data_IF_197142033610
#
_entry.id   IF_197142033610
#
_cell.length_a   1.000
_cell.length_b   1.000
_cell.length_c   1.000
_cell.angle_alpha   90.00
_cell.angle_beta   90.00
_cell.angle_gamma   90.00
#
_symmetry.space_group_name_H-M   'P 1'
#
loop_
_entity.id
_entity.type
_entity.pdbx_description
1 polymer ?
#
# COMPACT_ATOMS: atom_id res chain seq x y z
N UNK A 1 -56.28 27.65 -41.30
CA UNK A 1 -56.17 27.73 -40.05
C UNK A 1 -56.25 26.13 -39.68
N UNK A 2 -55.33 25.49 -38.77
CA UNK A 2 -53.86 25.63 -38.31
C UNK A 2 -53.33 24.24 -37.93
N UNK A 3 -52.76 23.71 -38.66
CA UNK A 3 -51.70 22.52 -38.51
C UNK A 3 -50.68 22.80 -37.60
N UNK A 4 -50.68 22.33 -36.31
CA UNK A 4 -49.06 22.79 -35.62
C UNK A 4 -49.88 22.34 -34.29
N UNK A 5 -48.99 21.34 -33.66
CA UNK A 5 -47.52 20.40 -33.85
C UNK A 5 -47.52 19.67 -32.97
N UNK A 6 -47.21 18.28 -32.94
CA UNK A 6 -46.03 17.48 -32.51
C UNK A 6 -45.06 18.10 -32.27
N UNK A 7 -44.55 17.77 -30.90
CA UNK A 7 -44.03 17.81 -29.91
C UNK A 7 -43.86 17.35 -28.25
N UNK A 8 -43.56 16.34 -27.94
CA UNK A 8 -41.68 15.84 -28.65
C UNK A 8 -41.20 14.77 -27.19
N UNK A 9 -41.18 13.69 -27.15
CA UNK A 9 -40.60 12.45 -25.89
C UNK A 9 -39.40 13.15 -25.67
N UNK A 10 -39.67 13.72 -24.22
CA UNK A 10 -37.79 14.33 -23.70
C UNK A 10 -37.24 12.80 -24.38
N UNK A 11 -36.43 12.88 -25.08
CA UNK A 11 -35.21 12.34 -25.16
C UNK A 11 -34.06 12.04 -23.83
N UNK A 12 -33.67 11.26 -23.22
CA UNK A 12 -32.82 11.25 -21.99
C UNK A 12 -31.68 12.59 -22.11
N UNK A 13 -31.58 13.47 -21.30
CA UNK A 13 -30.73 14.49 -21.46
C UNK A 13 -29.69 14.18 -21.73
N UNK A 14 -29.21 14.77 -22.98
CA UNK A 14 -27.67 14.19 -23.39
C UNK A 14 -26.54 15.52 -22.95
N UNK A 15 -27.49 16.24 -21.91
CA UNK A 15 -26.52 17.29 -21.43
C UNK A 15 -25.98 16.12 -20.10
N UNK A 16 -26.85 15.46 -19.17
CA UNK A 16 -26.69 14.53 -18.47
C UNK A 16 -25.12 13.67 -18.06
N UNK A 17 -25.95 12.97 -19.80
CA UNK A 17 -24.78 11.63 -20.49
C UNK A 17 -23.37 12.56 -20.73
N UNK A 18 -23.37 13.46 -21.31
CA UNK A 18 -22.18 14.13 -21.56
C UNK A 18 -21.49 14.69 -20.25
N UNK A 19 -22.12 15.28 -19.11
CA UNK A 19 -21.37 15.21 -17.98
C UNK A 19 -21.22 14.10 -17.87
N UNK A 20 -21.68 12.72 -17.18
CA UNK A 20 -20.95 11.89 -17.06
C UNK A 20 -20.23 11.45 -17.80
N UNK A 21 -19.80 11.29 -19.30
CA UNK A 21 -19.06 11.33 -20.31
C UNK A 21 -18.00 12.19 -19.83
N UNK A 22 -17.98 12.96 -19.03
CA UNK A 22 -16.76 14.30 -18.70
C UNK A 22 -16.14 13.68 -18.01
N UNK A 23 -16.61 13.30 -16.66
CA UNK A 23 -16.19 12.97 -15.51
C UNK A 23 -15.22 11.60 -15.75
N UNK A 24 -15.87 10.80 -16.52
CA UNK A 24 -15.17 9.79 -17.14
C UNK A 24 -13.32 9.98 -17.62
N UNK A 25 -12.89 11.21 -18.32
CA UNK A 25 -12.24 12.09 -18.58
C UNK A 25 -11.35 12.33 -17.71
N UNK A 26 -12.09 12.83 -16.71
CA UNK A 26 -11.33 13.61 -15.87
C UNK A 26 -10.83 12.86 -14.57
N UNK A 27 -9.14 13.04 -14.23
CA UNK A 27 -8.99 12.48 -13.19
C UNK A 27 -9.18 12.15 -11.82
N UNK A 28 -10.58 12.16 -11.45
CA UNK A 28 -11.00 12.47 -10.49
C UNK A 28 -10.87 10.84 -9.59
N UNK A 29 -10.87 11.23 -8.43
CA UNK A 29 -10.84 9.85 -7.67
C UNK A 29 -11.84 8.81 -7.41
N UNK A 30 -12.30 7.94 -6.85
CA UNK A 30 -13.14 7.22 -6.90
C UNK A 30 -14.81 7.48 -5.33
N UNK A 31 -13.93 8.25 -4.84
CA UNK A 31 -14.94 9.26 -4.16
C UNK A 31 -15.90 10.35 -4.73
N UNK A 32 -14.79 11.29 -5.85
CA UNK A 32 -15.01 12.37 -6.29
C UNK A 32 -16.34 12.15 -7.43
N UNK A 33 -16.32 10.77 -8.03
CA UNK A 33 -16.56 9.71 -9.09
C UNK A 33 -18.24 9.76 -8.64
N UNK A 34 -18.13 8.98 -7.15
CA UNK A 34 -19.56 8.88 -6.50
C UNK A 34 -20.37 9.89 -6.10
N UNK A 35 -19.22 10.90 -5.17
CA UNK A 35 -20.35 12.28 -5.25
C UNK A 35 -21.01 12.84 -6.23
N UNK A 36 -20.18 13.30 -7.43
CA UNK A 36 -20.72 13.45 -8.43
C UNK A 36 -22.26 12.40 -9.24
N UNK A 37 -21.87 11.29 -9.03
CA UNK A 37 -22.93 10.31 -9.42
C UNK A 37 -24.57 10.38 -8.42
N UNK A 38 -23.77 10.64 -7.12
CA UNK A 38 -24.95 10.54 -6.19
C UNK A 38 -25.36 11.36 -5.91
N UNK A 39 -24.84 13.01 -6.20
CA UNK A 39 -26.11 14.37 -6.40
C UNK A 39 -26.61 14.05 -7.46
N UNK A 40 -26.17 14.11 -8.97
CA UNK A 40 -27.18 13.64 -9.79
C UNK A 40 -28.05 13.04 -9.99
N UNK A 41 -27.65 11.88 -9.42
CA UNK A 41 -29.16 10.69 -8.90
C UNK A 41 -30.23 11.06 -7.98
N UNK A 42 -29.66 12.08 -7.11
CA UNK A 42 -30.73 12.18 -6.02
C UNK A 42 -31.33 13.71 -6.70
N UNK A 43 -30.89 14.38 -7.63
CA UNK A 43 -31.35 15.18 -8.34
C UNK A 43 -32.50 15.31 -8.89
N UNK A 44 -32.18 14.15 -9.88
CA UNK A 44 -32.93 13.54 -11.25
C UNK A 44 -34.05 13.11 -10.62
N UNK A 45 -34.47 12.45 -9.51
CA UNK A 45 -35.77 11.54 -8.56
C UNK A 45 -36.04 12.56 -7.12
N UNK A 46 -35.33 13.32 -6.93
CA UNK A 46 -35.53 14.13 -5.69
C UNK A 46 -35.17 13.10 -4.40
N UNK A 47 -34.49 12.02 -4.64
CA UNK A 47 -34.08 11.03 -3.55
C UNK A 47 -34.01 12.19 -2.41
N UNK A 48 -34.01 12.09 -0.77
CA UNK A 48 -33.98 12.21 0.07
C UNK A 48 -32.70 11.42 0.61
N UNK A 49 -32.14 10.45 0.42
CA UNK A 49 -31.00 10.03 0.83
C UNK A 49 -30.35 8.76 -0.90
N UNK A 50 -29.07 8.94 -0.89
CA UNK A 50 -28.30 8.18 -1.82
C UNK A 50 -27.43 7.42 -0.93
N UNK A 51 -27.14 6.24 -1.84
CA UNK A 51 -25.78 5.32 -0.96
C UNK A 51 -25.52 4.27 -2.10
N UNK A 52 -24.21 4.30 -1.82
CA UNK A 52 -23.23 3.57 -2.79
C UNK A 52 -23.16 1.70 -2.09
N UNK A 53 -23.22 0.81 -2.20
CA UNK A 53 -23.11 -0.43 -1.89
C UNK A 53 -21.91 -0.96 -2.88
N UNK A 54 -20.54 -1.11 -2.55
CA UNK A 54 -19.44 -1.45 -3.40
C UNK A 54 -19.95 -3.21 -3.20
N UNK A 55 -19.78 -4.01 -4.21
CA UNK A 55 -19.76 -5.08 -4.43
C UNK A 55 -18.32 -5.75 -4.25
N UNK A 56 -18.32 -7.15 -3.52
CA UNK A 56 -17.72 -7.91 -3.51
C UNK A 56 -17.95 -9.52 -3.98
N UNK A 57 -17.95 -9.89 -5.50
CA UNK A 57 -18.56 -10.62 -5.83
C UNK A 57 -17.80 -12.53 -4.83
N UNK A 58 -16.51 -12.35 -4.94
CA UNK A 58 -15.25 -13.13 -4.44
C UNK A 58 -16.74 -13.73 -2.80
N UNK A 59 -16.85 -12.73 -1.94
CA UNK A 59 -16.97 -13.35 -1.08
C UNK A 59 -18.51 -13.11 -0.73
N UNK A 60 -19.25 -12.43 -1.83
CA UNK A 60 -20.66 -12.30 -2.21
C UNK A 60 -21.53 -11.33 -0.60
N UNK A 61 -20.16 -9.84 -0.66
CA UNK A 61 -20.82 -8.83 0.29
C UNK A 61 -21.11 -7.54 -0.08
N UNK A 62 -21.17 -6.50 0.36
CA UNK A 62 -21.58 -5.14 -0.26
C UNK A 62 -21.03 -4.48 0.82
N UNK A 63 -20.74 -4.00 0.48
CA UNK A 63 -19.79 -2.75 1.58
C UNK A 63 -20.26 -1.27 1.22
N UNK A 64 -20.80 -0.37 2.34
CA UNK A 64 -21.32 0.54 2.22
C UNK A 64 -19.90 1.86 2.01
N UNK A 65 -19.70 2.53 0.87
CA UNK A 65 -18.83 3.42 0.28
C UNK A 65 -18.74 4.72 0.74
N UNK A 66 -20.34 5.15 0.27
CA UNK A 66 -20.71 6.45 -0.08
C UNK A 66 -21.91 6.64 0.30
N UNK A 67 -22.94 8.07 1.33
CA UNK A 67 -23.38 8.05 1.67
C UNK A 67 -24.15 9.85 1.21
N UNK A 68 -24.99 10.16 0.64
CA UNK A 68 -25.43 11.39 0.77
C UNK A 68 -26.56 11.70 1.77
N UNK A 69 -26.82 13.09 2.05
CA UNK A 69 -25.49 13.97 2.64
C UNK A 69 -25.16 13.78 3.97
N UNK A 70 -25.23 12.44 4.53
CA UNK A 70 -25.04 12.11 5.87
C UNK A 70 -23.91 11.29 6.26
N UNK A 71 -22.83 11.43 6.97
CA UNK A 71 -21.87 10.44 7.01
C UNK A 71 -21.94 8.75 7.29
N UNK A 72 -21.30 7.70 6.71
CA UNK A 72 -21.45 6.41 6.60
C UNK A 72 -21.56 6.19 7.89
N UNK A 73 -20.90 6.44 9.23
CA UNK A 73 -21.38 5.74 10.69
C UNK A 73 -22.60 6.15 11.04
N UNK A 74 -23.53 6.70 10.93
CA UNK A 74 -25.15 7.26 10.92
C UNK A 74 -26.31 5.80 10.37
N UNK A 75 -25.45 4.81 9.34
CA UNK A 75 -26.07 3.81 8.62
C UNK A 75 -26.21 2.69 9.95
N UNK A 76 -26.80 1.93 10.10
CA UNK A 76 -27.43 0.94 10.86
C UNK A 76 -26.43 -0.45 10.15
N UNK A 77 -26.05 -0.38 9.20
CA UNK A 77 -25.01 -1.44 8.88
C UNK A 77 -24.01 -0.60 7.79
N UNK A 78 -22.71 -0.87 7.64
CA UNK A 78 -21.64 -1.14 6.41
C UNK A 78 -21.33 -1.72 5.66
N UNK A 79 -21.13 -2.99 6.17
CA UNK A 79 -21.42 -4.34 5.35
C UNK A 79 -22.89 -5.09 5.07
N UNK A 80 -23.33 -5.62 4.70
CA UNK A 80 -23.74 -6.54 4.39
C UNK A 80 -23.81 -8.14 3.18
N UNK A 81 -24.41 -9.07 3.39
CA UNK A 81 -24.42 -10.14 2.30
C UNK A 81 -25.26 -10.06 1.74
N UNK A 82 -25.11 -10.65 0.23
CA UNK A 82 -26.25 -10.89 -0.85
C UNK A 82 -27.35 -11.35 -0.17
N UNK A 83 -28.19 -10.91 -1.12
CA UNK A 83 -30.25 -11.30 -0.25
C UNK A 83 -30.22 -10.69 1.33
N UNK A 84 -29.30 -9.94 2.04
CA UNK A 84 -29.86 -9.58 3.25
C UNK A 84 -30.83 -8.80 3.25
N UNK A 85 -30.87 -7.15 2.28
CA UNK A 85 -31.86 -6.41 2.20
C UNK A 85 -32.01 -6.37 0.66
N UNK A 86 -32.76 -5.12 0.22
CA UNK A 86 -33.48 -4.88 -1.05
C UNK A 86 -31.60 -4.68 -1.82
N UNK A 87 -30.97 -4.27 -1.41
CA UNK A 87 -29.66 -3.94 -2.29
C UNK A 87 -29.03 -5.51 -2.61
N UNK A 88 -28.97 -6.52 -1.05
CA UNK A 88 -28.44 -7.68 -1.32
C UNK A 88 -29.18 -8.47 -2.51
N UNK A 89 -30.46 -8.08 -2.70
CA UNK A 89 -31.22 -8.69 -3.30
C UNK A 89 -30.83 -8.64 -4.90
N UNK A 90 -30.97 -7.55 -5.14
CA UNK A 90 -30.49 -6.92 -6.19
C UNK A 90 -28.64 -7.26 -6.81
N UNK A 91 -28.12 -7.30 -5.69
CA UNK A 91 -26.51 -7.92 -5.82
C UNK A 91 -26.58 -8.95 -6.35
N UNK A 92 -27.90 -10.15 -6.07
CA UNK A 92 -28.22 -11.57 -6.18
C UNK A 92 -28.65 -11.94 -7.56
N UNK A 93 -29.37 -10.63 -7.65
CA UNK A 93 -30.26 -11.02 -9.35
C UNK A 93 -29.78 -10.25 -10.17
N UNK A 94 -28.97 -8.93 -10.53
CA UNK A 94 -28.69 -8.20 -11.15
C UNK A 94 -29.83 -7.38 -11.83
N UNK A 95 -30.79 -6.93 -10.98
CA UNK A 95 -32.36 -6.83 -11.59
C UNK A 95 -32.62 -5.48 -10.91
N UNK A 96 -32.94 -3.95 -11.33
CA UNK A 96 -33.23 -2.98 -10.48
C UNK A 96 -35.06 -3.33 -9.49
N UNK A 97 -34.67 -2.85 -8.53
CA UNK A 97 -35.46 -3.27 -7.54
C UNK A 97 -36.68 -1.57 -6.98
N UNK A 98 -37.90 -1.82 -7.83
CA UNK A 98 -38.38 -0.52 -7.49
C UNK A 98 -39.86 -0.95 -6.66
N UNK A 99 -39.39 0.02 -5.17
CA UNK A 99 -40.48 0.11 -4.22
C UNK A 99 -41.32 1.18 -3.74
N UNK A 100 -41.93 1.21 -4.48
CA UNK A 100 -42.95 2.12 -4.10
C UNK A 100 -43.44 2.54 -2.17
N UNK A 101 -44.03 1.27 -1.32
CA UNK A 101 -43.81 1.29 -0.30
C UNK A 101 -43.32 0.38 0.17
N UNK A 102 -42.19 0.86 0.56
CA UNK A 102 -41.14 0.53 1.72
C UNK A 102 -41.33 -0.51 2.98
N UNK A 103 -42.32 0.03 3.64
CA UNK A 103 -42.73 -0.48 5.07
C UNK A 103 -43.65 -1.79 4.41
N UNK A 104 -44.15 -2.01 3.56
CA UNK A 104 -44.73 -2.93 3.29
C UNK A 104 -43.98 -4.02 2.20
N UNK A 105 -42.85 -3.89 1.68
CA UNK A 105 -41.62 -5.10 1.03
C UNK A 105 -40.85 -6.04 2.44
N UNK A 106 -40.87 -7.27 1.96
CA UNK A 106 -40.53 -8.16 3.21
C UNK A 106 -38.66 -7.96 2.43
N UNK A 107 -38.33 -7.36 1.57
CA UNK A 107 -36.58 -7.22 1.71
C UNK A 107 -36.53 -6.18 2.41
N UNK A 108 -36.83 -4.55 2.59
CA UNK A 108 -36.62 -3.94 3.83
C UNK A 108 -35.93 -4.17 4.83
N UNK A 109 -34.74 -4.14 4.95
CA UNK A 109 -34.49 -4.58 6.61
C UNK A 109 -33.99 -3.30 7.27
N UNK A 110 -34.40 -3.68 8.38
CA UNK A 110 -34.72 -2.45 9.73
C UNK A 110 -35.43 -1.52 9.78
N UNK A 111 -36.88 -1.73 9.55
CA UNK A 111 -38.03 -1.16 9.44
C UNK A 111 -38.04 0.21 10.19
N UNK A 112 -37.47 -0.10 11.66
CA UNK A 112 -37.81 0.51 12.84
C UNK A 112 -36.62 2.25 12.26
N UNK A 113 -35.53 1.90 11.33
CA UNK A 113 -34.79 3.01 10.89
C UNK A 113 -35.59 3.49 10.01
N UNK A 114 -36.28 2.97 9.46
CA UNK A 114 -37.12 3.79 8.09
C UNK A 114 -38.23 5.01 8.16
N UNK A 115 -38.85 4.01 9.15
CA UNK A 115 -39.77 4.89 10.12
C UNK A 115 -39.32 5.81 10.94
N UNK A 116 -38.58 5.69 11.53
CA UNK A 116 -37.92 6.81 12.40
C UNK A 116 -37.44 8.37 11.62
N UNK A 117 -37.15 7.73 9.86
CA UNK A 117 -36.79 8.77 9.24
C UNK A 117 -37.89 9.61 8.09
N UNK A 118 -39.14 8.40 7.88
CA UNK A 118 -40.10 9.08 7.50
C UNK A 118 -40.08 8.82 6.10
N UNK A 119 -38.70 7.46 6.01
CA UNK A 119 -38.45 7.08 4.11
C UNK A 119 -40.01 6.01 4.16
N UNK A 120 -40.76 5.82 2.83
CA UNK A 120 -41.27 5.68 2.09
C UNK A 120 -41.45 4.14 1.05
N UNK A 121 -40.70 5.00 0.44
CA UNK A 121 -40.05 4.71 -1.22
C UNK A 121 -38.45 4.03 -1.30
N UNK A 122 -38.13 3.54 -2.06
CA UNK A 122 -36.53 2.54 -2.64
C UNK A 122 -36.42 2.51 -4.10
N UNK A 123 -35.55 2.87 -4.58
CA UNK A 123 -35.03 2.33 -5.54
C UNK A 123 -33.46 1.86 -5.42
N UNK A 124 -33.55 0.59 -5.89
CA UNK A 124 -32.61 -0.16 -5.86
C UNK A 124 -31.63 -0.21 -7.04
N UNK A 125 -30.90 -0.06 -7.71
CA UNK A 125 -30.54 0.06 -9.77
C UNK A 125 -28.87 -0.58 -9.31
N UNK A 126 -28.71 -1.80 -9.79
CA UNK A 126 -27.48 -2.76 -10.28
C UNK A 126 -26.57 -1.61 -11.21
N UNK A 127 -25.21 -1.90 -10.76
CA UNK A 127 -24.17 -0.67 -11.72
C UNK A 127 -22.94 -1.87 -12.18
N UNK A 128 -23.54 -2.31 -13.06
CA UNK A 128 -23.40 -3.47 -13.80
C UNK A 128 -22.20 -3.37 -14.88
N UNK A 129 -21.05 -3.22 -14.73
CA UNK A 129 -20.08 -3.52 -16.68
C UNK A 129 -19.22 -4.71 -16.66
N UNK A 130 -19.96 -5.10 -17.93
CA UNK A 130 -19.58 -6.32 -18.63
C UNK A 130 -20.62 -7.35 -17.83
N UNK A 131 -19.67 -8.14 -17.44
CA UNK A 131 -20.74 -9.36 -16.39
C UNK A 131 -20.12 -9.41 -14.89
N UNK A 132 -19.61 -8.30 -14.70
CA UNK A 132 -19.29 -8.12 -13.14
C UNK A 132 -20.09 -6.79 -12.78
N UNK A 133 -20.58 -7.25 -11.21
CA UNK A 133 -21.39 -6.23 -10.68
C UNK A 133 -20.14 -5.48 -9.79
N UNK A 134 -20.37 -4.18 -10.22
CA UNK A 134 -19.12 -3.06 -9.38
C UNK A 134 -20.17 -2.51 -8.50
N UNK A 135 -21.68 -1.91 -8.64
CA UNK A 135 -21.90 -1.21 -6.85
C UNK A 135 -23.64 -1.56 -7.40
N UNK A 136 -24.17 -1.45 -6.05
CA UNK A 136 -25.61 -1.10 -5.97
C UNK A 136 -25.93 0.07 -6.00
N UNK A 137 -26.47 0.96 -6.07
CA UNK A 137 -26.90 2.47 -6.07
C UNK A 137 -28.43 2.55 -5.81
N UNK A 138 -28.71 2.92 -4.40
CA UNK A 138 -30.07 3.19 -3.66
C UNK A 138 -30.32 4.36 -3.71
N UNK A 139 -31.94 4.62 -3.90
CA UNK A 139 -32.26 6.36 -3.56
C UNK A 139 -33.17 6.04 -3.25
N UNK A 140 -33.80 6.69 -1.56
CA UNK A 140 -34.61 6.44 -0.89
C UNK A 140 -35.36 7.72 -1.28
N UNK A 141 -36.61 7.76 -1.39
CA UNK A 141 -37.50 9.13 -0.91
C UNK A 141 -38.49 8.41 0.38
N UNK A 142 -39.19 9.81 0.20
CA UNK A 142 -40.01 10.41 1.44
C UNK A 142 -41.52 10.12 0.91
N UNK A 143 -41.31 9.75 -0.39
CA UNK A 143 -43.10 9.70 -1.15
C UNK A 143 -42.19 8.43 -2.06
N UNK A 144 -43.34 8.33 -2.96
CA UNK A 144 -43.27 7.30 -4.21
C UNK A 144 -42.58 7.96 -5.37
N UNK A 145 -41.85 7.12 -5.87
CA UNK A 145 -40.79 7.84 -7.18
C UNK A 145 -41.63 7.83 -8.38
N UNK A 146 -41.64 8.91 -9.14
CA UNK A 146 -42.50 9.13 -10.45
C UNK A 146 -41.98 7.60 -11.48
N UNK A 147 -42.80 7.00 -11.90
CA UNK A 147 -42.51 5.52 -13.17
C UNK A 147 -41.69 6.42 -14.38
N UNK A 148 -42.33 7.00 -15.11
CA UNK A 148 -41.06 8.00 -16.34
C UNK A 148 -39.96 7.96 -16.10
N UNK A 149 -39.07 7.84 -14.62
CA UNK A 149 -37.81 8.28 -14.65
C UNK A 149 -37.35 6.69 -14.65
N UNK A 150 -37.89 5.66 -14.35
CA UNK A 150 -37.48 3.85 -14.41
C UNK A 150 -35.60 3.90 -15.83
N UNK A 151 -36.10 4.02 -17.20
CA UNK A 151 -35.28 3.93 -18.45
C UNK A 151 -34.05 4.82 -18.38
N UNK A 152 -33.40 5.91 -18.16
CA UNK A 152 -33.15 6.99 -17.27
C UNK A 152 -32.15 6.49 -16.64
N UNK A 153 -33.04 6.25 -15.37
CA UNK A 153 -32.47 5.78 -14.36
C UNK A 153 -31.36 4.61 -14.31
N UNK A 154 -32.13 3.42 -14.84
CA UNK A 154 -30.98 2.48 -15.28
C UNK A 154 -30.05 2.96 -16.50
N UNK A 155 -30.35 3.83 -17.57
CA UNK A 155 -28.71 4.06 -18.05
C UNK A 155 -27.74 5.11 -17.41
N UNK A 156 -28.44 5.56 -16.18
CA UNK A 156 -27.50 6.87 -15.74
C UNK A 156 -27.29 5.35 -14.78
N UNK A 157 -26.95 4.76 -14.54
CA UNK A 157 -26.70 3.50 -13.40
C UNK A 157 -25.10 3.14 -14.39
N UNK A 158 -25.77 2.39 -15.48
CA UNK A 158 -25.22 1.72 -16.28
C UNK A 158 -23.65 2.56 -16.71
N UNK A 159 -23.77 3.77 -16.92
CA UNK A 159 -22.86 5.06 -17.61
C UNK A 159 -22.00 5.09 -16.10
N UNK A 160 -22.93 5.58 -15.13
CA UNK A 160 -22.03 5.42 -13.82
C UNK A 160 -21.13 4.22 -13.20
N UNK A 161 -21.31 3.11 -13.85
CA UNK A 161 -20.62 1.59 -13.75
C UNK A 161 -19.19 1.54 -14.65
N UNK A 162 -19.59 2.46 -15.22
CA UNK A 162 -18.35 2.68 -16.80
C UNK A 162 -17.44 3.82 -16.16
N UNK A 163 -17.93 4.72 -15.13
CA UNK A 163 -17.29 5.75 -14.96
C UNK A 163 -16.46 5.48 -13.48
N UNK A 164 -16.86 4.56 -12.73
CA UNK A 164 -16.46 4.20 -11.69
C UNK A 164 -15.42 2.75 -11.74
N UNK A 165 -15.79 2.32 -12.65
CA UNK A 165 -14.65 0.98 -13.13
C UNK A 165 -13.40 1.62 -13.56
N UNK A 166 -13.29 3.09 -14.61
CA UNK A 166 -12.55 3.94 -15.09
C UNK A 166 -11.75 4.29 -14.01
N UNK A 167 -12.42 4.98 -13.11
CA UNK A 167 -11.58 5.62 -12.16
C UNK A 167 -10.93 4.80 -11.38
N UNK A 168 -11.65 3.30 -10.79
CA UNK A 168 -11.24 2.29 -10.33
C UNK A 168 -9.70 1.54 -10.88
N UNK A 169 -9.76 1.75 -12.52
CA UNK A 169 -8.75 1.27 -12.98
C UNK A 169 -7.68 2.46 -13.52
N UNK A 170 -7.85 3.37 -13.42
CA UNK A 170 -7.27 4.68 -13.36
C UNK A 170 -6.16 4.59 -12.21
N UNK A 171 -7.20 4.24 -11.14
CA UNK A 171 -6.40 4.90 -9.74
C UNK A 171 -5.23 2.95 -9.73
N UNK A 172 -5.66 2.26 -10.16
CA UNK A 172 -4.96 1.20 -9.98
C UNK A 172 -3.65 1.34 -10.52
N UNK A 173 -3.64 1.92 -11.68
CA UNK A 173 -2.98 1.98 -13.05
C UNK A 173 -1.53 3.19 -12.28
N UNK A 174 -2.18 4.41 -11.97
CA UNK A 174 -1.16 5.25 -11.35
C UNK A 174 -0.73 4.74 -10.07
N UNK A 175 -0.96 4.36 -9.20
CA UNK A 175 -0.61 3.57 -7.94
C UNK A 175 0.87 2.54 -8.31
N UNK A 176 0.18 1.84 -9.43
CA UNK A 176 1.52 0.80 -9.90
C UNK A 176 2.67 1.81 -10.55
N UNK A 177 2.27 2.60 -11.40
CA UNK A 177 3.00 3.56 -12.10
C UNK A 177 3.84 4.42 -10.96
N UNK A 178 2.93 4.61 -9.95
CA UNK A 178 4.12 5.05 -8.67
C UNK A 178 4.77 4.10 -7.92
N UNK A 179 4.68 3.12 -7.77
CA UNK A 179 5.29 2.45 -7.37
C UNK A 179 6.34 1.77 -8.30
N UNK A 180 5.95 1.82 -9.37
CA UNK A 180 6.89 1.68 -10.52
C UNK A 180 8.31 2.15 -10.66
N UNK A 181 7.79 4.13 -10.45
CA UNK A 181 8.79 5.02 -10.41
C UNK A 181 8.95 5.05 -9.57
N UNK A 182 8.75 4.59 -8.14
CA UNK A 182 9.55 4.48 -7.21
C UNK A 182 10.66 3.59 -7.18
N UNK A 183 10.47 2.39 -7.78
CA UNK A 183 10.61 0.89 -7.89
C UNK A 183 12.16 1.25 -9.24
N UNK A 184 11.39 2.38 -9.82
CA UNK A 184 13.10 2.33 -10.68
C UNK A 184 14.03 3.70 -10.27
N UNK A 185 13.43 4.65 -9.31
CA UNK A 185 13.96 5.74 -9.41
C UNK A 185 15.25 4.82 -7.83
N UNK A 186 14.74 4.13 -6.93
CA UNK A 186 15.19 3.11 -6.15
C UNK A 186 16.50 2.68 -6.78
N UNK A 187 16.09 1.62 -7.92
CA UNK A 187 16.92 0.97 -8.66
C UNK A 187 17.93 1.42 -9.56
N UNK A 188 17.73 2.81 -10.15
CA UNK A 188 18.58 3.79 -10.48
C UNK A 188 19.68 4.46 -9.24
N UNK A 189 19.55 4.65 -8.17
CA UNK A 189 20.29 5.41 -6.61
C UNK A 189 21.08 4.01 -6.34
N UNK A 190 20.44 2.72 -6.36
CA UNK A 190 20.92 1.43 -5.97
C UNK A 190 22.25 1.19 -6.57
N UNK A 191 21.76 1.55 -8.15
CA UNK A 191 22.76 0.83 -9.44
C UNK A 191 23.91 2.09 -9.54
N UNK A 192 24.03 3.40 -8.99
CA UNK A 192 25.40 4.10 -9.01
C UNK A 192 25.77 3.48 -8.14
N UNK A 193 25.74 2.71 -6.48
CA UNK A 193 26.57 2.77 -5.71
C UNK A 193 26.38 1.31 -5.07
N UNK A 194 27.02 0.18 -5.57
CA UNK A 194 26.97 -1.13 -4.54
C UNK A 194 27.49 -1.10 -3.55
N UNK A 195 27.56 -0.16 -2.91
CA UNK A 195 28.35 -0.23 -1.21
C UNK A 195 27.35 -0.57 -0.40
N UNK A 196 26.65 -1.63 0.10
CA UNK A 196 25.44 -1.78 1.00
C UNK A 196 25.70 -0.89 2.48
N UNK A 197 26.47 0.10 2.54
CA UNK A 197 26.52 0.92 3.86
C UNK A 197 25.73 2.40 3.22
N UNK A 198 26.25 2.48 1.47
CA UNK A 198 25.45 3.95 1.36
C UNK A 198 24.17 3.78 0.72
N UNK A 199 23.82 2.37 0.24
CA UNK A 199 22.18 2.12 0.12
C UNK A 199 21.19 1.88 1.05
N UNK A 200 22.11 1.43 2.29
CA UNK A 200 21.20 1.83 3.69
C UNK A 200 21.23 3.33 4.18
N UNK A 201 21.98 4.15 3.64
CA UNK A 201 22.17 5.67 4.35
C UNK A 201 21.19 6.03 3.18
N UNK A 202 20.92 5.61 1.75
CA UNK A 202 19.74 6.62 1.22
C UNK A 202 18.88 5.94 1.16
N UNK A 203 18.58 4.70 2.11
CA UNK A 203 16.84 4.15 2.24
C UNK A 203 16.56 5.10 3.66
N UNK A 204 17.30 5.06 4.96
CA UNK A 204 16.85 5.75 6.27
C UNK A 204 16.62 7.49 5.49
N UNK A 205 17.69 7.76 4.63
CA UNK A 205 17.26 9.20 4.14
C UNK A 205 16.04 9.51 3.46
N UNK A 206 15.44 8.35 2.49
CA UNK A 206 14.03 7.96 1.86
C UNK A 206 13.02 8.55 2.55
N UNK A 207 13.58 7.32 3.71
CA UNK A 207 11.84 6.84 4.31
C UNK A 207 11.44 8.11 5.40
N UNK A 208 12.75 8.82 5.84
CA UNK A 208 12.72 9.97 6.35
C UNK A 208 11.64 11.04 6.07
N UNK A 209 11.88 11.20 4.21
CA UNK A 209 11.39 12.04 3.57
C UNK A 209 10.26 12.30 3.12
N UNK A 210 9.79 10.36 3.11
CA UNK A 210 8.23 9.49 2.54
C UNK A 210 7.23 9.83 3.65
N UNK A 211 7.95 10.21 4.63
CA UNK A 211 6.76 10.25 6.35
C UNK A 211 6.99 11.20 6.75
N UNK A 212 7.23 12.06 6.51
CA UNK A 212 7.81 13.58 7.15
C UNK A 212 8.61 13.11 8.57
N UNK A 213 9.62 12.63 8.71
CA UNK A 213 10.03 12.10 9.94
C UNK A 213 10.91 12.51 10.04
N UNK A 214 11.37 12.86 11.07
CA UNK A 214 12.76 13.03 12.60
C UNK A 214 13.82 12.42 12.01
N UNK A 215 13.61 11.00 12.16
CA UNK A 215 15.10 10.21 11.66
C UNK A 215 14.37 8.63 11.93
N UNK A 216 15.60 8.12 11.14
CA UNK A 216 15.50 6.55 10.89
C UNK A 216 16.60 5.49 10.95
N UNK A 217 16.35 4.48 11.30
CA UNK A 217 17.81 3.42 11.40
C UNK A 217 17.19 2.44 10.90
N UNK A 218 18.21 1.59 10.33
CA UNK A 218 18.72 0.18 9.40
C UNK A 218 19.16 -0.49 10.98
N UNK A 219 18.70 -1.73 11.16
CA UNK A 219 19.11 -2.77 11.94
C UNK A 219 19.45 -4.24 11.49
N UNK A 220 20.12 -4.38 11.91
CA UNK A 220 20.51 -6.23 11.00
C UNK A 220 20.95 -6.93 12.16
N UNK A 221 20.36 -8.25 11.91
CA UNK A 221 20.84 -9.27 12.62
C UNK A 221 22.33 -9.17 13.33
N UNK A 222 23.63 -9.54 13.87
CA UNK A 222 24.62 -9.57 13.89
C UNK A 222 24.71 -11.37 14.35
N UNK A 223 25.56 -11.88 13.33
CA UNK A 223 26.13 -12.83 12.72
C UNK A 223 26.16 -13.94 14.28
N UNK A 224 26.93 -13.53 14.97
CA UNK A 224 27.32 -14.44 16.09
C UNK A 224 27.02 -14.18 17.30
N UNK A 225 25.55 -13.09 17.93
CA UNK A 225 25.41 -12.94 18.64
C UNK A 225 23.46 -12.94 18.39
N UNK A 226 23.08 -12.91 17.52
CA UNK A 226 22.20 -12.84 16.93
C UNK A 226 21.56 -11.07 17.29
N UNK A 227 21.77 -10.45 18.16
CA UNK A 227 21.40 -9.53 18.23
C UNK A 227 21.64 -8.27 17.46
N UNK A 228 20.59 -7.01 17.48
CA UNK A 228 20.56 -6.54 16.37
C UNK A 228 21.11 -5.28 16.41
N UNK A 229 22.17 -5.00 15.27
CA UNK A 229 23.04 -3.99 15.76
C UNK A 229 22.71 -2.59 14.53
N UNK A 230 22.66 -1.44 14.68
CA UNK A 230 22.58 -0.01 13.89
C UNK A 230 23.34 -0.13 13.24
N UNK A 231 22.91 -0.68 11.87
CA UNK A 231 23.94 -0.61 10.57
C UNK A 231 24.02 0.96 9.75
N UNK A 232 22.58 1.78 9.75
CA UNK A 232 22.95 2.53 9.31
C UNK A 232 22.07 3.64 10.57
N UNK A 233 22.01 4.57 10.65
CA UNK A 233 21.19 5.69 11.34
C UNK A 233 21.09 7.43 10.55
N UNK A 234 20.11 7.32 10.04
CA UNK A 234 20.15 9.23 9.58
C UNK A 234 19.04 9.80 10.31
N UNK A 235 19.72 11.39 10.48
CA UNK A 235 19.11 12.16 11.78
C UNK A 235 18.75 13.60 10.67
N UNK A 236 18.16 13.93 11.38
CA UNK A 236 17.40 15.83 10.80
C UNK A 236 18.84 16.48 11.70
N UNK A 237 18.38 17.68 11.67
CA UNK A 237 19.15 18.66 12.21
C UNK A 237 18.77 18.84 14.07
N UNK A 238 17.72 17.72 14.19
CA UNK A 238 16.98 17.37 15.12
C UNK A 238 17.89 16.04 16.37
N UNK A 239 18.77 16.06 17.09
CA UNK A 239 19.39 14.82 17.70
C UNK A 239 18.34 13.90 17.94
N UNK A 240 18.38 12.31 17.45
CA UNK A 240 17.56 11.52 17.92
C UNK A 240 18.63 9.77 18.39
N UNK A 241 18.64 9.64 19.65
CA UNK A 241 19.71 9.00 19.94
C UNK A 241 19.15 7.23 19.43
N UNK A 242 19.85 6.78 18.98
CA UNK A 242 19.46 5.28 18.61
C UNK A 242 20.32 4.74 19.48
N UNK A 243 20.18 3.37 19.93
CA UNK A 243 20.77 2.23 20.75
C UNK A 243 21.55 1.96 19.77
N UNK A 244 22.80 1.33 19.67
CA UNK A 244 24.13 0.83 18.78
C UNK A 244 23.57 -0.43 18.61
N UNK A 245 23.10 -1.33 19.79
CA UNK A 245 22.80 -2.69 19.65
C UNK A 245 21.39 -2.83 20.91
N UNK A 246 20.66 -4.00 20.27
CA UNK A 246 19.35 -4.38 20.84
C UNK A 246 18.97 -5.39 20.97
N UNK A 247 19.20 -6.22 21.99
CA UNK A 247 18.39 -7.52 21.82
C UNK A 247 17.35 -8.37 20.98
N UNK A 248 17.81 -9.15 20.99
CA UNK A 248 16.84 -10.04 20.34
C UNK A 248 15.00 -10.06 21.03
N UNK A 249 13.97 -9.67 20.25
CA UNK A 249 13.29 -9.64 20.94
C UNK A 249 12.52 -8.26 21.54
N UNK A 250 13.63 -7.41 21.36
CA UNK A 250 13.42 -6.09 22.62
C UNK A 250 12.62 -5.09 21.21
N UNK A 251 12.35 -4.40 22.11
CA UNK A 251 11.26 -3.17 21.56
C UNK A 251 10.58 -3.20 20.36
N UNK A 252 10.29 -2.12 19.53
CA UNK A 252 9.57 -1.90 18.31
C UNK A 252 10.31 -3.13 17.17
N UNK A 253 11.65 -3.09 16.86
CA UNK A 253 12.21 -3.59 15.90
C UNK A 253 11.99 -5.43 16.41
N UNK A 254 12.04 -5.58 17.47
CA UNK A 254 11.72 -7.14 17.69
C UNK A 254 10.46 -7.68 17.61
N UNK A 255 9.79 -7.07 17.74
CA UNK A 255 8.24 -7.33 17.90
C UNK A 255 8.01 -7.16 15.83
N UNK A 256 8.66 -6.38 15.45
CA UNK A 256 8.16 -6.12 14.17
C UNK A 256 8.69 -7.37 13.41
N UNK A 257 9.60 -7.96 13.65
CA UNK A 257 10.62 -9.10 13.26
C UNK A 257 10.22 -10.32 13.70
N UNK A 258 9.42 -10.53 14.84
CA UNK A 258 8.50 -11.47 15.69
C UNK A 258 7.42 -11.86 15.33
N UNK A 259 7.06 -11.09 14.67
CA UNK A 259 5.42 -10.83 13.77
C UNK A 259 5.24 -10.86 12.44
N UNK A 260 6.66 -10.69 12.03
CA UNK A 260 6.83 -10.23 10.81
C UNK A 260 5.75 -9.08 10.04
N UNK A 261 5.15 -8.13 11.15
CA UNK A 261 4.57 -7.02 10.57
C UNK A 261 4.95 -5.99 11.05
N UNK A 262 4.18 -4.87 10.78
CA UNK A 262 4.82 -3.18 11.31
C UNK A 262 4.48 -3.58 12.59
N UNK A 263 5.10 -2.81 13.67
CA UNK A 263 4.73 -1.94 14.93
C UNK A 263 5.26 -1.13 15.34
N UNK A 264 3.98 -0.16 14.97
CA UNK A 264 3.89 1.42 15.61
C UNK A 264 3.57 1.58 17.03
N UNK A 265 4.45 2.63 17.59
CA UNK A 265 3.94 2.84 19.06
C UNK A 265 4.00 4.49 18.93
N UNK A 266 3.36 5.50 19.90
CA UNK A 266 3.49 6.93 19.94
C UNK A 266 3.99 7.09 21.26
N UNK A 267 4.56 5.88 21.64
CA UNK A 267 5.98 6.37 23.05
C UNK A 267 5.99 4.61 23.54
N UNK A 268 7.07 4.58 22.95
CA UNK A 268 8.26 3.19 23.26
C UNK A 268 8.08 2.66 24.80
N UNK A 269 8.05 3.47 25.75
CA UNK A 269 8.18 3.00 26.75
C UNK A 269 6.91 3.10 27.74
N UNK A 270 5.92 3.64 26.96
CA UNK A 270 4.66 3.47 27.62
C UNK A 270 3.72 1.83 27.27
N UNK A 271 4.15 1.36 26.04
CA UNK A 271 3.40 0.24 25.26
C UNK A 271 3.81 -0.81 26.21
N UNK A 272 2.65 -1.65 26.68
CA UNK A 272 3.03 -2.42 26.96
C UNK A 272 2.97 -4.00 26.48
N UNK A 273 2.95 -3.81 24.69
CA UNK A 273 3.68 -4.70 23.98
C UNK A 273 4.78 -4.58 23.66
N UNK A 274 5.87 -4.04 24.31
CA UNK A 274 7.22 -3.83 24.17
C UNK A 274 7.79 -4.33 25.66
N UNK A 275 8.84 -5.30 25.39
CA UNK A 275 9.84 -5.69 26.80
C UNK A 275 10.80 -4.83 26.32
N UNK A 276 11.47 -4.49 27.59
CA UNK A 276 12.80 -3.41 27.87
C UNK A 276 13.34 -3.78 29.45
N UNK A 277 14.30 -4.02 29.65
CA UNK A 277 14.85 -4.23 31.05
C UNK A 277 14.82 -2.92 31.27
N UNK A 278 15.13 -2.90 32.79
CA UNK A 278 14.78 -1.49 34.06
C UNK A 278 15.54 -0.75 33.45
N UNK A 279 17.09 -0.93 32.92
CA UNK A 279 18.07 -0.30 32.92
C UNK A 279 17.97 0.57 31.16
N UNK A 280 17.97 -0.59 30.08
CA UNK A 280 17.11 0.33 28.68
C UNK A 280 15.75 1.21 28.97
N UNK A 281 14.44 1.02 29.53
CA UNK A 281 13.84 1.51 29.97
C UNK A 281 13.80 2.83 30.46
N UNK A 282 14.69 2.92 31.73
CA UNK A 282 15.28 4.52 31.98
C UNK A 282 16.05 5.01 31.08
N UNK A 283 16.83 4.77 30.43
CA UNK A 283 17.61 5.29 29.13
C UNK A 283 16.59 5.83 28.62
N UNK A 284 16.03 5.16 27.53
CA UNK A 284 14.44 5.50 26.82
C UNK A 284 13.67 6.83 27.84
N UNK A 285 13.58 6.91 28.98
CA UNK A 285 12.82 7.36 29.58
C UNK A 285 13.49 8.64 29.06
N UNK A 286 15.17 9.07 29.71
CA UNK A 286 15.61 10.73 29.30
C UNK A 286 15.12 11.28 27.83
N UNK A 287 14.83 10.33 26.82
CA UNK A 287 15.08 10.88 25.47
C UNK A 287 13.26 11.55 25.28
N UNK A 288 13.50 12.67 24.50
CA UNK A 288 12.27 13.38 24.14
C UNK A 288 11.50 12.42 22.92
N UNK A 289 12.01 11.62 21.71
CA UNK A 289 11.53 11.56 21.17
C UNK A 289 11.86 9.97 21.33
N UNK A 290 10.33 9.67 21.57
CA UNK A 290 10.11 7.94 21.73
C UNK A 290 9.01 7.65 20.81
N UNK A 291 8.38 7.91 19.79
CA UNK A 291 7.41 7.33 19.10
C UNK A 291 8.45 6.60 17.85
N UNK A 292 7.98 5.43 17.59
CA UNK A 292 8.27 4.54 16.91
C UNK A 292 7.69 3.79 15.79
N UNK A 293 8.13 3.90 14.43
CA UNK A 293 7.54 2.51 13.99
C UNK A 293 8.61 1.76 13.11
N UNK A 294 8.64 0.49 13.62
CA UNK A 294 9.51 -0.37 12.83
C UNK A 294 8.82 -1.31 11.73
N UNK A 295 9.61 -1.14 10.34
CA UNK A 295 8.54 -2.24 9.77
C UNK A 295 9.71 -2.94 9.39
N UNK A 296 9.78 -4.63 9.23
CA UNK A 296 10.44 -5.45 9.24
C UNK A 296 11.47 -5.95 7.25
N UNK A 297 12.75 -5.67 7.28
CA UNK A 297 13.11 -6.28 5.81
C UNK A 297 12.97 -7.65 5.74
N UNK A 298 12.44 -8.09 4.88
CA UNK A 298 12.31 -9.29 4.62
C UNK A 298 12.24 -9.39 2.68
N UNK A 299 13.30 -10.57 2.35
CA UNK A 299 13.53 -11.12 0.91
C UNK A 299 13.47 -12.58 1.23
N UNK A 300 12.25 -12.80 0.51
CA UNK A 300 12.29 -14.89 0.34
C UNK A 300 11.83 -15.35 1.25
N UNK A 301 11.09 -14.71 2.21
CA UNK A 301 10.86 -15.06 3.59
C UNK A 301 11.66 -15.22 5.48
N UNK A 302 13.00 -14.52 4.65
CA UNK A 302 14.24 -14.19 5.21
C UNK A 302 13.89 -12.50 5.76
N UNK A 303 14.57 -12.53 7.09
CA UNK A 303 14.18 -11.19 7.85
C UNK A 303 15.98 -10.69 8.12
N UNK A 304 15.93 -10.11 6.87
CA UNK A 304 17.44 -9.15 6.68
C UNK A 304 17.80 -7.98 8.12
N UNK A 305 16.82 -7.33 8.55
CA UNK A 305 16.84 -6.40 9.76
C UNK A 305 15.18 -5.89 9.71
N UNK A 306 15.23 -4.51 10.32
CA UNK A 306 14.33 -3.50 10.36
C UNK A 306 14.59 -2.52 10.22
N UNK A 307 13.66 -2.10 9.44
CA UNK A 307 13.87 -0.09 9.44
C UNK A 307 12.89 0.46 10.44
N UNK A 308 13.46 1.02 11.11
CA UNK A 308 12.97 2.05 12.40
C UNK A 308 13.09 3.44 11.82
N UNK A 309 11.74 3.87 12.23
CA UNK A 309 10.90 5.39 12.02
C UNK A 309 11.50 5.80 13.13
N UNK A 310 11.73 7.19 13.84
CA UNK A 310 11.88 7.83 14.97
C UNK A 310 11.14 9.20 14.92
N UNK A 311 9.96 9.35 15.65
CA UNK A 311 9.77 10.49 15.74
C UNK A 311 9.54 11.53 17.28
N UNK A 312 9.16 12.38 17.34
CA UNK A 312 8.43 13.08 18.79
C UNK A 312 7.60 12.26 19.42
N UNK A 313 7.90 12.19 20.91
CA UNK A 313 6.72 11.37 21.84
C UNK A 313 5.64 11.92 21.73
N UNK A 314 4.27 11.35 21.25
CA UNK A 314 2.82 11.44 21.04
C UNK A 314 2.61 11.09 19.37
N UNK A 315 3.61 11.28 18.66
CA UNK A 315 3.30 10.99 17.24
C UNK A 315 2.62 9.77 16.78
N UNK A 316 1.05 10.02 16.18
CA UNK A 316 0.82 8.74 15.63
C UNK A 316 1.06 8.32 14.68
N UNK A 317 1.26 7.41 13.62
CA UNK A 317 1.63 6.66 12.26
C UNK A 317 0.40 6.42 11.99
N UNK A 318 -0.69 7.37 10.85
CA UNK A 318 -1.58 6.54 10.09
C UNK A 318 -1.61 5.44 9.40
N UNK A 319 -2.72 4.57 9.02
CA UNK A 319 -2.33 3.41 8.12
C UNK A 319 -1.85 3.34 7.21
N UNK A 320 -2.34 4.72 6.42
CA UNK A 320 -1.25 5.12 5.20
C UNK A 320 0.23 5.03 5.30
N UNK A 321 0.33 5.87 6.15
CA UNK A 321 1.75 5.80 6.83
C UNK A 321 2.48 4.47 6.78
N UNK A 322 1.75 3.59 7.42
CA UNK A 322 2.44 2.24 7.50
C UNK A 322 2.27 1.60 6.62
N UNK A 323 1.25 2.14 6.33
CA UNK A 323 1.30 1.11 4.64
C UNK A 323 2.63 1.62 3.72
N UNK A 324 2.40 2.68 3.45
CA UNK A 324 3.64 3.42 2.64
C UNK A 324 5.22 3.16 3.32
N UNK A 325 5.26 2.60 4.33
CA UNK A 325 6.52 2.23 4.98
C UNK A 325 7.13 0.73 4.67
N UNK A 326 5.59 -0.41 4.64
CA UNK A 326 5.97 -1.53 4.69
C UNK A 326 6.23 -1.53 2.72
N UNK A 327 5.80 -0.62 2.29
CA UNK A 327 5.68 -0.92 1.04
C UNK A 327 7.36 -0.22 0.23
N UNK A 328 7.72 0.34 1.25
CA UNK A 328 9.36 0.59 1.14
C UNK A 328 10.32 -0.30 1.80
N UNK A 329 9.49 -0.37 2.80
CA UNK A 329 10.91 -1.83 2.99
C UNK A 329 11.13 -3.11 2.19
N UNK A 330 9.81 -3.59 1.90
CA UNK A 330 9.94 -4.52 0.68
C UNK A 330 11.16 -4.23 -0.40
N UNK A 331 10.92 -3.03 -0.95
CA UNK A 331 11.82 -2.52 -2.15
C UNK A 331 13.43 -2.20 -1.18
N UNK A 332 13.46 -2.29 0.32
CA UNK A 332 14.72 -1.55 0.27
C UNK A 332 15.39 -2.74 0.99
N UNK A 333 14.47 -3.75 1.24
CA UNK A 333 15.46 -5.36 1.61
C UNK A 333 15.43 -5.93 0.33
N UNK A 334 14.97 -6.02 -0.59
CA UNK A 334 15.70 -6.62 -2.27
C UNK A 334 16.76 -5.54 -2.40
N UNK A 335 17.11 -4.04 -2.34
CA UNK A 335 17.88 -3.57 -2.21
C UNK A 335 19.20 -4.05 -1.50
N UNK A 336 19.02 -3.94 -0.45
CA UNK A 336 20.51 -4.47 0.72
C UNK A 336 20.36 -5.97 0.23
N UNK A 337 19.71 -6.36 0.16
CA UNK A 337 20.47 -7.95 0.03
C UNK A 337 21.18 -7.94 -1.64
N UNK A 338 20.43 -7.20 -2.36
CA UNK A 338 21.43 -7.23 -3.91
C UNK A 338 22.67 -6.70 -3.83
N UNK A 339 22.93 -5.37 -3.13
CA UNK A 339 24.11 -4.52 -2.40
C UNK A 339 25.11 -5.91 -1.61
N UNK A 340 24.55 -6.30 -0.89
CA UNK A 340 25.18 -7.63 -0.01
C UNK A 340 26.09 -9.08 -1.11
N UNK A 341 24.74 -9.30 -1.49
CA UNK A 341 25.49 -10.58 -2.68
C UNK A 341 26.43 -9.68 -3.87
N UNK A 342 26.68 -8.46 -4.01
CA UNK A 342 27.28 -8.32 -4.96
C UNK A 342 28.61 -7.69 -4.30
N UNK A 343 28.72 -6.94 -2.94
CA UNK A 343 30.06 -7.26 -2.10
C UNK A 343 30.57 -8.80 -1.73
N UNK A 344 29.85 -9.80 -1.84
CA UNK A 344 30.34 -10.76 -0.83
C UNK A 344 31.01 -11.47 -2.25
N UNK A 345 30.64 -10.96 -3.56
CA UNK A 345 30.86 -11.52 -5.11
C UNK A 345 32.55 -11.01 -5.02
N UNK A 346 32.28 -9.55 -5.35
CA UNK A 346 33.40 -9.14 -5.20
C UNK A 346 34.43 -8.93 -4.63
N UNK A 347 34.11 -9.25 -3.09
CA UNK A 347 35.08 -9.38 -1.89
C UNK A 347 35.87 -11.28 -2.39
N UNK A 348 34.94 -12.14 -2.82
CA UNK A 348 35.24 -12.90 -3.35
C UNK A 348 36.13 -13.33 -4.72
N UNK A 349 35.98 -12.48 -5.48
CA UNK A 349 36.73 -12.02 -6.68
C UNK A 349 38.29 -11.82 -6.85
N UNK A 350 37.96 -10.76 -5.71
CA UNK A 350 39.73 -10.08 -5.17
C UNK A 350 40.77 -11.32 -4.27
N UNK A 351 39.98 -11.74 -3.71
CA UNK A 351 40.56 -13.14 -2.38
C UNK A 351 41.10 -13.88 -3.61
N UNK A 352 40.65 -14.43 -4.28
CA UNK A 352 41.07 -15.32 -5.77
C UNK A 352 42.20 -14.50 -6.14
N UNK A 353 41.91 -13.30 -7.15
CA UNK A 353 43.00 -12.68 -7.73
C UNK A 353 43.84 -12.57 -7.04
N UNK A 354 44.07 -12.36 -5.82
CA UNK A 354 45.15 -11.89 -4.70
C UNK A 354 46.03 -13.59 -4.66
N UNK A 355 45.23 -14.50 -4.42
CA UNK A 355 46.05 -16.25 -4.55
C UNK A 355 46.39 -16.64 -5.49
N UNK A 356 45.90 -15.83 -6.36
CA UNK A 356 46.29 -16.20 -8.00
C UNK A 356 47.62 -15.87 -8.06
N UNK A 357 48.16 -14.23 -7.83
CA UNK A 357 48.84 -13.59 -7.79
C UNK A 357 50.59 -14.36 -7.19
N UNK A 358 50.04 -14.62 -5.86
CA UNK A 358 50.61 -14.83 -4.82
C UNK A 358 51.32 -16.59 -5.35
N UNK A 359 50.35 -16.93 -6.09
CA UNK A 359 50.73 -18.67 -6.52
C UNK A 359 51.67 -18.44 -7.70
N UNK A 360 51.31 -17.57 -8.96
CA UNK A 360 52.45 -16.94 -9.60
C UNK A 360 54.09 -17.10 -9.21
N UNK A 361 54.07 -16.20 -8.06
CA UNK A 361 54.86 -15.44 -7.87
C UNK A 361 55.81 -16.53 -6.72
N UNK A 362 55.18 -17.55 -6.43
CA UNK A 362 56.29 -18.83 -5.48
C UNK A 362 56.11 -19.70 -6.98
N UNK A 363 55.00 -19.96 -8.18
CA UNK A 363 55.54 -20.52 -8.90
C UNK A 363 56.81 -20.36 -9.53
N UNK A 364 57.05 -19.04 -9.86
CA UNK A 364 57.96 -17.88 -10.67
C UNK A 364 59.41 -18.49 -10.39
N UNK A 365 59.29 -18.45 -8.78
CA UNK A 365 60.82 -18.26 -8.04
C UNK A 365 60.98 -19.92 -7.87
N UNK A 366 60.19 -20.63 -7.89
CA UNK A 366 60.85 -22.37 -7.94
C UNK A 366 60.91 -22.75 -9.22
N UNK A 367 60.63 -22.14 -10.04
CA UNK A 367 61.02 -22.14 -11.64
C UNK A 367 62.65 -21.97 -11.69
N UNK A 368 62.67 -20.40 -10.83
CA UNK A 368 63.89 -19.89 -11.09
C UNK A 368 65.30 -20.41 -10.39
N UNK A 369 64.64 -21.06 -9.10
CA UNK A 369 65.36 -22.06 -8.58
C UNK A 369 66.09 -23.22 -9.20
N UNK A 370 65.09 -23.89 -10.11
CA UNK A 370 65.61 -24.74 -10.70
C UNK A 370 66.05 -24.20 -12.54
N UNK A 371 66.09 -23.42 -12.63
CA UNK A 371 66.54 -22.73 -14.04
C UNK A 371 67.70 -22.69 -13.53
N UNK A 372 68.43 -21.76 -12.45
CA UNK A 372 69.68 -21.70 -11.49
C UNK A 372 70.35 -23.16 -11.56
N UNK A 373 69.84 -23.94 -10.92
CA UNK A 373 70.57 -25.41 -10.99
C UNK A 373 70.87 -26.32 -12.09
N UNK A 374 70.16 -25.84 -13.02
CA UNK A 374 70.53 -26.30 -14.42
C UNK A 374 71.58 -25.84 -14.83
N UNK A 375 71.38 -24.16 -14.81
CA UNK A 375 72.57 -23.19 -15.30
C UNK A 375 73.86 -23.55 -14.98
N UNK A 376 73.72 -24.21 -13.62
CA UNK A 376 75.41 -23.94 -12.59
C UNK A 376 75.71 -25.46 -13.17
N UNK A 377 74.66 -26.73 -13.00
CA UNK A 377 75.13 -27.94 -13.94
C UNK A 377 75.65 -27.97 -15.31
N UNK A 378 74.97 -27.25 -16.26
CA UNK A 378 75.31 -27.08 -17.57
C UNK A 378 76.66 -26.08 -18.03
N UNK A 379 77.14 -25.07 -16.48
CA UNK A 379 78.21 -24.67 -16.59
C UNK A 379 79.64 -25.37 -16.19
N UNK A 380 78.99 -26.34 -15.63
CA UNK A 380 79.90 -27.34 -14.86
C UNK A 380 80.81 -28.46 -15.97
N UNK A 381 79.71 -28.82 -17.17
CA UNK A 381 79.51 -29.60 -17.93
C UNK A 381 80.41 -28.76 -18.69
N UNK A 382 80.21 -27.24 -19.58
CA UNK A 382 80.93 -26.95 -20.59
C UNK A 382 82.01 -26.60 -20.14
N UNK A 383 82.48 -25.83 -18.77
CA UNK A 383 83.76 -25.90 -18.07
C UNK A 383 85.10 -27.10 -17.87
N UNK A 384 83.77 -28.36 -18.00
CA UNK A 384 85.12 -29.52 -17.62
C UNK A 384 85.85 -29.48 -16.10
N UNK A 385 85.30 -28.82 -15.28
CA UNK A 385 85.65 -28.68 -14.20
C UNK A 385 84.83 -29.59 -12.91
N UNK A 386 85.50 -30.60 -12.41
CA UNK A 386 84.89 -31.26 -11.91
C UNK A 386 84.62 -30.77 -10.29
#
# INVERSE_FOLDING_TARGET
MGLARHNGAAAPDLRTLARLGRLVTSSLGIDAVLDAVGREAADLVGAAEVGFWIADEATRTLTLRQVGPRPVHAYPATVMSYGESVAGWVAEHREAAWIADAPKDARVARRDWWEARGYKSLIALPMVHGDTLIAVLTLVGKAPFPVRHREMLELFAAQAAVAITNARLYADSNARREAAEALAEVGRLLLQTLDPTIVARRITEHVCRLLDARSAAVYRPDADSGMLVADTVFETDRPFVWQRRLDRGTGVAGRALATRTACATPDVIADPRLAYTPETRAELAERTHRAMLAVPLIVTGRALGALIVGDATGRRFTPEEIARAEAFADQAALALENARLYADAEGGRREAEVLAEVARTVGATLELDVVLVRIAEAARELCGAD
#
